data_IF_414116024823
#
_entry.id   IF_414116024823
#
_cell.length_a   1.000
_cell.length_b   1.000
_cell.length_c   1.000
_cell.angle_alpha   90.00
_cell.angle_beta   90.00
_cell.angle_gamma   90.00
#
_symmetry.space_group_name_H-M   'P 1'
#
loop_
_entity.id
_entity.type
_entity.pdbx_description
1 polymer ?
#
# COMPACT_ATOMS: atom_id res chain seq x y z
N UNK A 1 -47.05 0.27 -0.12
CA UNK A 1 -45.89 -0.59 -1.08
C UNK A 1 -44.43 0.54 -0.73
N UNK A 2 -43.75 0.61 0.36
CA UNK A 2 -42.57 0.73 0.76
C UNK A 2 -42.10 0.04 -0.02
N UNK A 3 -41.12 0.88 -0.66
CA UNK A 3 -39.57 0.26 -1.18
C UNK A 3 -38.33 0.57 -0.53
N UNK A 4 -37.92 -0.74 0.37
CA UNK A 4 -36.87 -0.72 1.27
C UNK A 4 -35.31 -0.32 0.30
N UNK A 5 -34.90 0.78 0.83
CA UNK A 5 -33.82 1.79 0.47
C UNK A 5 -32.63 0.70 1.27
N UNK A 6 -31.48 0.11 0.98
CA UNK A 6 -30.58 -0.55 1.00
C UNK A 6 -30.25 0.47 2.28
N UNK A 7 -30.12 0.12 3.63
CA UNK A 7 -29.81 1.00 4.75
C UNK A 7 -28.01 0.27 4.74
N UNK A 8 -27.00 1.58 4.11
CA UNK A 8 -25.45 1.33 4.36
C UNK A 8 -25.77 1.48 5.62
N UNK A 9 -25.08 -0.13 6.25
CA UNK A 9 -25.05 -0.06 7.76
C UNK A 9 -23.95 0.72 8.78
N UNK A 10 -24.09 1.81 8.49
CA UNK A 10 -23.15 2.85 8.42
C UNK A 10 -22.50 2.52 10.20
N UNK A 11 -21.88 1.60 10.46
CA UNK A 11 -21.47 1.70 11.70
C UNK A 11 -20.37 2.31 11.74
N UNK A 12 -20.00 3.54 11.97
CA UNK A 12 -19.43 4.48 13.00
C UNK A 12 -18.59 3.76 13.94
N UNK A 13 -18.08 2.84 14.14
CA UNK A 13 -17.50 1.95 15.22
C UNK A 13 -17.24 3.52 16.33
N UNK A 14 -17.97 3.10 17.68
CA UNK A 14 -17.85 4.00 18.67
C UNK A 14 -16.09 3.62 19.19
N UNK A 15 -15.70 4.84 19.35
CA UNK A 15 -13.95 4.46 19.59
C UNK A 15 -14.04 4.14 20.62
N UNK A 16 -12.86 3.35 21.16
CA UNK A 16 -12.09 2.12 21.88
C UNK A 16 -12.22 0.80 21.03
N UNK A 17 -11.09 0.37 20.97
CA UNK A 17 -11.01 -0.77 20.68
C UNK A 17 -9.41 -0.89 20.34
N UNK A 18 -8.28 -1.27 20.22
CA UNK A 18 -6.91 -2.03 19.57
C UNK A 18 -7.17 -3.43 19.23
N UNK A 19 -8.69 -3.55 18.40
CA UNK A 19 -9.11 -4.99 17.94
C UNK A 19 -7.77 -5.66 18.05
N UNK A 20 -6.77 -5.56 17.36
CA UNK A 20 -5.93 -6.53 16.96
C UNK A 20 -4.46 -5.89 17.77
N UNK A 21 -3.74 -7.03 18.22
CA UNK A 21 -2.38 -6.72 18.67
C UNK A 21 -1.33 -6.09 17.89
N UNK A 22 -1.69 -6.78 16.40
CA UNK A 22 -0.65 -6.72 15.49
C UNK A 22 -1.55 -6.58 13.80
N UNK A 23 -1.05 -5.54 13.47
CA UNK A 23 -1.53 -5.15 12.15
C UNK A 23 -0.14 -5.54 10.80
N UNK A 24 -0.48 -6.30 10.22
CA UNK A 24 0.40 -6.36 9.16
C UNK A 24 -0.09 -5.85 7.81
N UNK A 25 1.20 -5.11 6.88
CA UNK A 25 0.91 -4.73 5.31
C UNK A 25 1.84 -5.28 4.57
N UNK A 26 1.32 -5.96 3.73
CA UNK A 26 2.18 -6.49 2.78
C UNK A 26 2.51 -6.14 1.32
N UNK A 27 3.52 -5.93 0.45
CA UNK A 27 3.25 -5.31 -0.83
C UNK A 27 2.67 -3.60 -0.79
N UNK A 28 3.24 -2.82 0.53
CA UNK A 28 2.49 -1.54 1.28
C UNK A 28 2.89 -1.16 -0.19
N UNK A 29 3.93 -0.78 -0.84
CA UNK A 29 4.04 -0.13 -2.16
C UNK A 29 2.69 0.47 -2.82
N UNK A 30 1.96 -0.63 -2.92
CA UNK A 30 0.82 -0.78 -3.53
C UNK A 30 -0.50 -0.15 -2.81
N UNK A 31 -0.33 0.01 -1.35
CA UNK A 31 -1.76 0.59 -1.05
C UNK A 31 -1.65 1.32 -0.40
N UNK A 32 -2.49 2.49 -0.67
CA UNK A 32 -2.67 3.74 -0.21
C UNK A 32 -3.21 4.60 1.26
N UNK A 33 -2.85 5.58 1.62
CA UNK A 33 -3.12 5.78 2.91
C UNK A 33 -4.05 5.75 3.70
N UNK A 34 -4.43 6.17 2.74
CA UNK A 34 -6.77 6.17 2.83
C UNK A 34 -7.12 4.60 2.90
N UNK A 35 -6.80 3.79 2.04
CA UNK A 35 -7.28 2.15 2.41
C UNK A 35 -6.83 1.85 3.64
N UNK A 36 -5.35 2.02 3.89
CA UNK A 36 -4.78 1.54 5.00
C UNK A 36 -5.01 2.07 7.07
N UNK A 37 -5.72 3.18 6.95
CA UNK A 37 -6.00 4.15 7.55
C UNK A 37 -6.62 3.77 8.81
N UNK A 38 -8.14 2.79 8.14
CA UNK A 38 -8.98 2.59 9.23
C UNK A 38 -8.21 1.46 10.02
N UNK A 39 -7.53 0.24 9.12
CA UNK A 39 -6.79 -0.77 9.30
C UNK A 39 -5.73 -0.50 11.19
N UNK A 40 -4.88 0.75 10.22
CA UNK A 40 -3.83 0.83 11.74
C UNK A 40 -4.57 1.59 12.62
N UNK A 41 -5.88 2.57 12.90
CA UNK A 41 -6.71 3.18 13.69
C UNK A 41 -7.21 1.55 14.69
N UNK A 42 -6.90 0.73 13.86
CA UNK A 42 -7.54 -0.75 14.72
C UNK A 42 -6.63 -1.58 15.68
N UNK A 43 -5.19 -1.23 15.00
CA UNK A 43 -4.05 -2.10 15.89
C UNK A 43 -3.13 -0.92 16.39
N UNK A 44 -2.70 -2.49 17.87
CA UNK A 44 -1.73 -1.51 18.85
C UNK A 44 -0.21 -1.87 18.12
N UNK A 45 0.47 -2.80 17.04
CA UNK A 45 1.42 -2.88 16.29
C UNK A 45 1.30 -2.47 14.96
N UNK A 46 1.93 -2.23 14.56
CA UNK A 46 1.85 -2.28 12.90
C UNK A 46 3.30 -2.50 12.16
N UNK A 47 3.35 -3.55 11.45
CA UNK A 47 4.35 -3.61 10.65
C UNK A 47 4.20 -3.47 9.01
N UNK A 48 4.98 -2.99 8.27
CA UNK A 48 4.49 -2.52 6.98
C UNK A 48 5.93 -3.15 6.16
N UNK A 49 5.41 -3.93 5.29
CA UNK A 49 6.47 -4.48 4.54
C UNK A 49 6.30 -4.48 2.87
N UNK A 50 7.12 -3.93 2.13
CA UNK A 50 7.19 -3.75 1.04
C UNK A 50 8.40 -3.35 0.31
N UNK A 51 8.48 -2.76 -0.55
CA UNK A 51 9.54 -2.08 -1.83
C UNK A 51 9.28 -1.11 -2.48
N UNK A 52 10.14 0.36 -1.83
CA UNK A 52 9.93 1.45 -2.73
C UNK A 52 10.41 1.48 -4.31
N UNK A 53 11.21 0.41 -4.46
CA UNK A 53 11.86 0.29 -5.96
C UNK A 53 10.58 -0.29 -6.49
N UNK A 54 9.05 -1.08 -6.43
CA UNK A 54 8.37 -1.77 -6.71
C UNK A 54 7.12 -0.91 -7.25
N UNK A 55 6.06 -0.92 -7.66
CA UNK A 55 4.95 -0.41 -8.41
C UNK A 55 4.42 0.17 -7.47
N UNK A 56 4.38 1.71 -7.62
CA UNK A 56 3.52 2.43 -6.46
C UNK A 56 1.51 2.35 -6.89
N UNK A 57 1.24 2.89 -6.18
CA UNK A 57 -0.61 2.32 -6.21
C UNK A 57 -1.30 2.89 -7.37
N UNK A 58 -1.74 2.08 -8.11
CA UNK A 58 -2.24 2.05 -9.30
C UNK A 58 -3.56 2.27 -9.30
N UNK A 59 -4.22 3.66 -9.60
CA UNK A 59 -5.60 3.81 -9.78
C UNK A 59 -6.59 3.03 -11.07
N UNK A 60 -6.75 1.33 -10.26
CA UNK A 60 -7.77 1.37 -11.48
C UNK A 60 -8.44 1.87 -11.96
N UNK A 61 -9.66 2.52 -10.93
CA UNK A 61 -10.86 3.31 -11.11
C UNK A 61 -10.70 4.56 -11.96
N UNK A 62 -9.60 5.14 -11.95
CA UNK A 62 -9.29 6.48 -13.04
C UNK A 62 -9.38 6.26 -14.20
N UNK A 63 -8.82 5.04 -14.73
CA UNK A 63 -8.18 4.55 -16.14
C UNK A 63 -9.71 4.47 -16.83
N UNK A 64 -11.09 3.97 -16.17
CA UNK A 64 -12.24 3.52 -16.90
C UNK A 64 -12.89 4.72 -16.88
N UNK A 65 -12.37 6.16 -16.44
CA UNK A 65 -13.36 7.80 -16.50
C UNK A 65 -12.32 8.36 -17.39
N UNK A 66 -11.02 8.04 -17.86
CA UNK A 66 -10.37 8.90 -18.42
C UNK A 66 -10.66 8.73 -20.14
N UNK A 67 -11.40 7.74 -20.55
CA UNK A 67 -11.89 7.08 -21.99
C UNK A 67 -12.15 8.55 -22.85
N UNK A 68 -12.91 9.58 -22.10
CA UNK A 68 -13.95 10.53 -22.49
C UNK A 68 -12.74 12.12 -21.74
N UNK A 69 -12.27 12.15 -21.78
CA UNK A 69 -11.43 13.14 -21.65
C UNK A 69 -9.80 13.42 -21.88
N UNK A 70 -9.14 13.74 -22.48
CA UNK A 70 -7.75 14.20 -23.15
C UNK A 70 -7.28 15.18 -22.04
N UNK A 71 -7.58 15.34 -20.94
CA UNK A 71 -7.72 16.07 -19.94
C UNK A 71 -7.25 16.18 -18.42
N UNK A 72 -7.03 14.74 -18.41
CA UNK A 72 -7.00 14.51 -16.86
C UNK A 72 -5.43 13.72 -16.40
N UNK A 73 -4.25 14.24 -16.96
CA UNK A 73 -2.99 14.14 -16.97
C UNK A 73 -2.90 14.17 -14.92
N UNK A 74 -3.14 13.89 -14.42
CA UNK A 74 -2.91 14.03 -12.68
C UNK A 74 -3.33 13.34 -12.58
N UNK A 75 -2.76 12.05 -13.23
CA UNK A 75 -2.18 10.62 -11.81
C UNK A 75 -2.08 11.48 -10.42
N UNK A 76 -2.87 11.84 -9.53
CA UNK A 76 -2.81 12.01 -7.96
C UNK A 76 -1.75 11.37 -7.86
N UNK A 77 -0.63 11.83 -7.47
CA UNK A 77 0.70 10.74 -6.90
C UNK A 77 0.28 10.18 -5.42
N UNK A 78 -0.37 9.22 -6.01
CA UNK A 78 -1.04 8.24 -4.66
C UNK A 78 0.11 8.12 -3.55
N UNK A 79 0.25 8.75 -2.62
CA UNK A 79 1.14 8.42 -1.83
C UNK A 79 1.24 6.99 -1.18
N UNK A 80 2.03 6.00 -1.20
CA UNK A 80 1.69 4.88 -0.39
C UNK A 80 1.87 4.81 1.23
N UNK A 81 1.46 3.69 1.82
CA UNK A 81 1.63 3.59 3.19
C UNK A 81 3.10 3.15 3.55
N UNK A 82 3.67 2.81 2.65
CA UNK A 82 4.95 2.36 2.78
C UNK A 82 5.89 3.74 2.43
N UNK A 83 5.90 4.52 1.68
CA UNK A 83 6.62 5.87 1.29
C UNK A 83 6.67 6.77 2.34
N UNK A 84 5.28 6.86 3.52
CA UNK A 84 4.63 7.86 4.39
C UNK A 84 5.40 7.06 5.58
N UNK A 85 5.51 5.66 5.68
CA UNK A 85 6.32 5.32 7.34
C UNK A 85 8.07 5.51 6.81
N UNK A 86 8.39 5.30 5.67
CA UNK A 86 10.07 5.92 5.30
C UNK A 86 10.25 7.38 5.59
N UNK A 87 9.01 8.20 4.82
CA UNK A 87 9.10 9.67 5.56
C UNK A 87 9.27 9.61 6.75
N UNK A 88 7.96 9.28 7.32
CA UNK A 88 8.33 9.22 9.25
C UNK A 88 9.10 8.88 9.71
N UNK A 89 10.21 8.62 9.33
CA UNK A 89 11.95 8.03 9.32
C UNK A 89 11.07 6.20 10.88
N UNK A 90 10.12 6.09 10.48
CA UNK A 90 10.27 4.15 11.36
C UNK A 90 11.27 3.67 10.77
N UNK A 91 11.54 2.65 11.77
CA UNK A 91 12.50 1.82 11.55
C UNK A 91 12.69 0.77 10.81
N UNK A 92 13.68 0.82 9.64
CA UNK A 92 13.46 -0.16 8.38
C UNK A 92 14.09 -0.88 8.98
N UNK A 93 14.19 -2.26 8.40
CA UNK A 93 14.88 -3.65 8.05
C UNK A 93 14.82 -3.80 6.88
N UNK A 94 16.30 -4.16 6.37
CA UNK A 94 16.32 -4.56 4.42
C UNK A 94 16.51 -5.46 4.60
N UNK A 95 15.61 -6.35 4.17
CA UNK A 95 16.03 -8.08 3.95
C UNK A 95 16.92 -8.16 2.27
N UNK A 96 18.36 -8.83 2.60
CA UNK A 96 19.22 -8.81 1.18
C UNK A 96 19.17 -9.97 0.67
N UNK A 97 18.80 -10.88 1.38
CA UNK A 97 18.58 -12.55 1.14
C UNK A 97 17.76 -12.59 -0.44
N UNK A 98 18.16 -12.87 -1.43
CA UNK A 98 17.00 -13.39 -2.53
C UNK A 98 17.33 -14.72 -2.93
N UNK A 99 16.05 -15.59 -2.59
CA UNK A 99 15.52 -16.82 -2.70
C UNK A 99 14.81 -16.85 -4.19
N UNK A 100 14.49 -16.46 -4.77
CA UNK A 100 13.54 -16.58 -5.79
C UNK A 100 14.15 -17.56 -6.80
N UNK A 101 14.69 -16.63 -7.65
CA UNK A 101 15.92 -17.41 -8.49
C UNK A 101 16.82 -18.12 -8.67
N UNK A 102 16.77 -19.02 -9.41
CA UNK A 102 17.88 -20.18 -9.18
C UNK A 102 19.08 -20.18 -9.58
N UNK A 103 19.28 -19.02 -10.35
CA UNK A 103 20.90 -18.76 -10.88
C UNK A 103 20.99 -17.00 -10.90
N UNK A 104 21.58 -16.39 -10.13
CA UNK A 104 22.00 -15.10 -9.81
C UNK A 104 22.31 -14.31 -10.76
N UNK A 105 22.12 -14.89 -12.32
CA UNK A 105 22.43 -14.17 -13.44
C UNK A 105 20.74 -13.45 -13.81
N UNK A 106 19.81 -14.14 -13.15
CA UNK A 106 18.53 -13.66 -13.28
C UNK A 106 17.99 -12.24 -12.56
N UNK A 107 19.00 -11.90 -11.47
CA UNK A 107 18.57 -10.96 -10.40
C UNK A 107 19.82 -9.59 -10.29
N UNK A 108 20.82 -10.29 -10.81
CA UNK A 108 22.32 -9.52 -10.86
C UNK A 108 22.22 -8.28 -11.59
N UNK A 109 21.14 -8.16 -12.70
CA UNK A 109 20.99 -7.01 -13.44
C UNK A 109 19.88 -5.99 -12.38
N UNK A 110 19.11 -6.67 -11.97
CA UNK A 110 17.87 -5.60 -10.80
C UNK A 110 18.81 -5.12 -9.57
N UNK A 111 19.69 -5.98 -8.66
CA UNK A 111 20.20 -5.70 -7.74
C UNK A 111 21.15 -4.25 -7.90
N UNK A 112 21.92 -4.68 -9.23
CA UNK A 112 22.89 -3.82 -9.45
C UNK A 112 21.98 -2.77 -10.04
N UNK A 113 21.18 -2.19 -10.77
CA UNK A 113 20.26 -1.29 -10.76
C UNK A 113 19.90 -0.33 -9.57
N UNK A 114 19.05 -1.20 -9.27
CA UNK A 114 17.79 -0.52 -8.17
C UNK A 114 18.46 -0.96 -6.28
N UNK A 115 19.36 -1.69 -6.34
CA UNK A 115 19.61 -1.78 -4.95
C UNK A 115 21.40 -1.59 -4.92
N UNK A 116 22.03 -1.41 -5.68
CA UNK A 116 23.28 -0.86 -5.60
C UNK A 116 24.68 -1.89 -5.89
N UNK A 117 23.94 -3.28 -5.82
CA UNK A 117 24.72 -4.37 -5.84
C UNK A 117 25.22 -5.63 -4.94
N UNK A 118 24.26 -4.57 -3.40
CA UNK A 118 24.30 -5.60 -2.40
C UNK A 118 23.73 -6.48 -2.41
#
# INVERSE_FOLDING_TARGET
MYVDEPSINRSVLAGGCDLFDLVVFDEASQITVWDAIGAIARGKNVIVVGDPKQMPPTSFFDRAASEEDEEADTVQDLESILDEALASGVKVHRLTGHYRSRHESLIAFSNHTYYGGD
#
